data_IF_067989781786
#
_entry.id   IF_067989781786
#
_cell.length_a   1.000
_cell.length_b   1.000
_cell.length_c   1.000
_cell.angle_alpha   90.00
_cell.angle_beta   90.00
_cell.angle_gamma   90.00
#
_symmetry.space_group_name_H-M   'P 1'
#
loop_
_entity.id
_entity.type
_entity.pdbx_description
1 polymer ?
#
# COMPACT_ATOMS: atom_id res chain seq x y z
N UNK A 1 -1.76 -12.99 23.56
CA UNK A 1 -1.55 -14.18 22.40
C UNK A 1 -1.36 -13.89 21.71
N UNK A 2 0.02 -14.07 21.44
CA UNK A 2 0.96 -13.85 19.75
C UNK A 2 -0.25 -15.03 18.98
N UNK A 3 -0.52 -13.76 18.37
CA UNK A 3 -1.17 -14.26 16.84
C UNK A 3 -0.33 -14.24 16.08
N UNK A 4 0.58 -15.60 15.27
CA UNK A 4 0.81 -15.91 14.10
C UNK A 4 0.74 -14.37 13.33
N UNK A 5 1.46 -13.86 12.92
CA UNK A 5 1.02 -12.54 12.18
C UNK A 5 1.71 -12.77 10.59
N UNK A 6 0.29 -13.26 9.90
CA UNK A 6 0.99 -13.32 8.59
C UNK A 6 1.66 -13.02 7.85
N UNK A 7 2.79 -13.59 6.99
CA UNK A 7 3.50 -12.69 6.15
C UNK A 7 4.09 -13.65 4.97
N UNK A 8 4.54 -12.43 4.07
CA UNK A 8 5.18 -13.19 2.70
C UNK A 8 6.61 -13.09 3.13
N UNK A 9 6.93 -14.23 2.16
CA UNK A 9 8.78 -14.57 2.47
C UNK A 9 9.15 -14.45 0.66
N UNK A 10 9.60 -13.45 0.44
CA UNK A 10 10.07 -13.06 -1.06
C UNK A 10 11.71 -12.25 -1.24
N UNK A 11 12.16 -13.12 -2.23
CA UNK A 11 13.31 -12.27 -2.11
C UNK A 11 13.48 -11.48 -3.84
N UNK A 12 14.21 -10.06 -3.43
CA UNK A 12 13.77 -8.82 -4.62
C UNK A 12 14.92 -9.18 -5.56
N UNK A 13 14.61 -9.52 -6.72
CA UNK A 13 15.09 -9.12 -8.25
C UNK A 13 16.17 -8.83 -8.54
N UNK A 14 15.90 -7.39 -7.89
CA UNK A 14 17.04 -6.40 -8.26
C UNK A 14 18.17 -6.38 -7.03
N UNK A 15 18.04 -5.94 -6.02
CA UNK A 15 18.82 -6.17 -4.58
C UNK A 15 19.29 -7.86 -4.21
N UNK A 16 18.65 -8.66 -4.69
CA UNK A 16 18.67 -9.98 -4.07
C UNK A 16 18.21 -10.10 -2.52
N UNK A 17 17.82 -9.38 -2.12
CA UNK A 17 17.65 -9.46 -0.50
C UNK A 17 16.11 -9.91 -0.09
N UNK A 18 16.77 -11.05 0.82
CA UNK A 18 15.32 -11.70 0.97
C UNK A 18 14.63 -10.72 2.35
N UNK A 19 13.60 -10.73 2.34
CA UNK A 19 12.46 -9.64 2.63
C UNK A 19 11.42 -10.61 3.55
N UNK A 20 10.65 -10.23 4.36
CA UNK A 20 9.65 -10.94 5.78
C UNK A 20 8.56 -9.48 5.11
N UNK A 21 7.14 -9.65 4.62
CA UNK A 21 6.82 -8.34 4.79
C UNK A 21 5.40 -8.82 5.38
N UNK A 22 5.17 -8.62 6.68
CA UNK A 22 3.65 -8.68 7.12
C UNK A 22 2.40 -8.40 6.54
N UNK A 23 1.28 -9.14 6.32
CA UNK A 23 0.21 -8.62 5.45
C UNK A 23 -0.97 -8.85 6.93
N UNK A 24 -2.08 -8.12 6.02
CA UNK A 24 -3.08 -8.39 6.86
C UNK A 24 -3.83 -9.14 6.88
N UNK A 25 -4.85 -9.87 8.13
CA UNK A 25 -5.55 -11.17 7.82
C UNK A 25 -6.64 -11.25 6.72
N UNK A 26 -6.82 -9.89 6.35
CA UNK A 26 -8.41 -9.97 4.78
C UNK A 26 -7.03 -10.14 3.95
N UNK A 27 -5.81 -9.32 3.78
CA UNK A 27 -4.93 -10.22 2.26
C UNK A 27 -4.52 -11.41 2.72
N UNK A 28 -4.66 -11.79 3.75
CA UNK A 28 -4.47 -13.57 3.52
C UNK A 28 -5.66 -14.22 3.16
N UNK A 29 -6.82 -13.78 3.86
CA UNK A 29 -7.71 -14.40 3.45
C UNK A 29 -8.28 -14.44 1.58
N UNK A 30 -7.96 -13.03 1.22
CA UNK A 30 -8.31 -13.11 -0.49
C UNK A 30 -7.21 -13.72 -1.22
N UNK A 31 -6.41 -14.36 -0.46
CA UNK A 31 -4.88 -14.95 -1.16
C UNK A 31 -5.64 -16.72 -1.40
N UNK A 32 -6.94 -16.79 -0.56
CA UNK A 32 -7.02 -18.53 -0.62
C UNK A 32 -6.36 -18.98 0.39
N UNK A 33 -7.06 -20.11 0.19
CA UNK A 33 -6.21 -21.30 1.15
C UNK A 33 -4.90 -21.89 0.53
N UNK A 34 -3.73 -21.91 1.45
CA UNK A 34 -2.48 -22.16 1.66
C UNK A 34 -2.68 -23.92 0.45
N UNK A 35 -1.42 -23.95 -0.35
CA UNK A 35 -1.59 -24.82 -0.97
C UNK A 35 -0.39 -25.96 -0.88
N UNK A 36 0.11 -26.76 -1.53
CA UNK A 36 1.17 -27.42 -1.74
C UNK A 36 2.20 -26.58 -1.40
N UNK A 37 3.76 -26.08 -1.36
CA UNK A 37 4.54 -25.66 -1.52
C UNK A 37 4.87 -25.37 -2.43
N UNK A 38 4.82 -26.69 -3.82
CA UNK A 38 5.32 -26.10 -4.94
C UNK A 38 4.24 -25.38 -6.05
N UNK A 39 3.23 -25.30 -5.33
CA UNK A 39 2.17 -24.83 -6.19
C UNK A 39 1.92 -23.03 -5.94
N UNK A 40 1.40 -22.08 -7.31
CA UNK A 40 1.34 -21.23 -7.08
C UNK A 40 0.40 -20.51 -5.90
N UNK A 41 0.11 -19.43 -5.43
CA UNK A 41 -0.77 -19.21 -4.93
C UNK A 41 -2.24 -18.54 -5.56
N UNK A 42 -1.39 -18.22 -7.24
CA UNK A 42 -2.36 -17.87 -8.04
C UNK A 42 -2.16 -18.34 -9.11
N UNK A 43 -2.96 -19.57 -8.90
CA UNK A 43 -2.71 -20.64 -10.43
C UNK A 43 -3.23 -20.12 -11.70
N UNK A 44 -4.62 -19.51 -11.83
CA UNK A 44 -4.96 -18.36 -12.78
C UNK A 44 -4.43 -17.64 -13.36
N UNK A 45 -3.09 -16.95 -12.89
CA UNK A 45 -1.96 -16.18 -13.14
C UNK A 45 -0.50 -16.25 -13.22
N UNK A 46 -0.29 -17.60 -14.36
CA UNK A 46 1.31 -18.18 -13.70
C UNK A 46 2.00 -17.76 -14.51
N UNK A 47 2.24 -16.70 -15.28
CA UNK A 47 2.99 -15.62 -15.95
C UNK A 47 2.68 -14.28 -15.53
N UNK A 48 3.74 -13.77 -14.75
CA UNK A 48 3.57 -12.34 -14.70
C UNK A 48 3.83 -11.55 -15.89
N UNK A 49 4.31 -11.58 -16.90
CA UNK A 49 4.54 -10.85 -18.27
C UNK A 49 2.94 -11.10 -18.93
N UNK A 50 1.65 -11.90 -18.30
CA UNK A 50 0.62 -12.22 -18.88
C UNK A 50 -0.57 -11.54 -18.05
N UNK A 51 0.07 -11.46 -16.75
CA UNK A 51 -0.97 -10.84 -15.71
C UNK A 51 -1.63 -9.37 -16.28
N UNK A 52 -1.28 -8.64 -17.28
CA UNK A 52 -1.73 -7.42 -17.59
C UNK A 52 -2.95 -7.79 -18.70
N UNK A 53 -2.71 -8.97 -19.39
CA UNK A 53 -4.07 -9.21 -19.86
C UNK A 53 -5.45 -9.21 -19.38
N UNK A 54 -5.88 -9.64 -17.83
CA UNK A 54 -6.22 -10.25 -17.00
C UNK A 54 -7.29 -8.65 -16.08
N UNK A 55 -5.92 -8.07 -16.56
CA UNK A 55 -5.89 -6.80 -15.37
C UNK A 55 -6.90 -6.08 -15.78
N UNK A 56 -6.30 -5.92 -17.35
CA UNK A 56 -7.44 -4.68 -18.31
C UNK A 56 -9.06 -5.35 -18.39
N UNK A 57 -8.84 -6.60 -18.40
CA UNK A 57 -10.27 -6.91 -18.40
C UNK A 57 -11.02 -6.82 -17.39
N UNK A 58 -10.69 -6.90 -16.18
CA UNK A 58 -11.25 -6.72 -14.84
C UNK A 58 -11.44 -4.90 -14.78
N UNK A 59 -10.42 -4.13 -15.15
CA UNK A 59 -10.62 -2.77 -14.90
C UNK A 59 -11.91 -2.64 -16.01
N UNK A 60 -11.81 -2.78 -17.37
CA UNK A 60 -12.92 -2.44 -18.56
C UNK A 60 -14.73 -3.14 -17.63
N UNK A 61 -14.36 -4.23 -17.37
CA UNK A 61 -15.77 -4.87 -16.23
C UNK A 61 -16.23 -3.75 -15.01
N UNK A 62 -15.36 -3.04 -14.41
CA UNK A 62 -15.57 -2.36 -13.13
C UNK A 62 -16.03 -1.11 -13.75
N UNK A 63 -16.04 -0.88 -14.76
CA UNK A 63 -16.48 0.90 -15.94
C UNK A 63 -15.59 1.74 -15.67
N UNK A 64 -14.59 1.33 -15.28
CA UNK A 64 -13.06 1.99 -15.36
C UNK A 64 -11.98 2.74 -16.68
N UNK A 65 -12.69 3.68 -17.38
CA UNK A 65 -11.83 4.50 -18.45
C UNK A 65 -10.47 4.80 -18.36
N UNK A 66 -9.90 5.10 -17.43
CA UNK A 66 -8.40 5.58 -17.04
C UNK A 66 -7.50 4.06 -16.85
N UNK A 67 -6.85 4.42 -17.51
CA UNK A 67 -5.56 2.91 -17.89
C UNK A 67 -4.71 2.93 -16.75
N UNK A 68 -5.16 1.56 -15.85
CA UNK A 68 -4.57 0.82 -14.77
C UNK A 68 -3.52 0.11 -15.17
N UNK A 69 -2.14 0.01 -14.29
CA UNK A 69 -1.71 -0.95 -14.58
C UNK A 69 -1.23 -1.39 -12.86
N UNK A 70 -0.18 -2.49 -12.63
CA UNK A 70 -0.18 -2.91 -11.63
C UNK A 70 0.51 -1.97 -10.70
N UNK A 71 1.83 -1.04 -11.55
CA UNK A 71 1.47 0.41 -10.55
C UNK A 71 1.01 1.25 -9.82
N UNK A 72 0.01 1.04 -10.72
CA UNK A 72 -0.95 2.08 -10.08
C UNK A 72 -1.73 1.39 -8.54
N UNK A 73 -1.84 0.05 -8.27
CA UNK A 73 -2.00 -0.49 -7.10
C UNK A 73 -1.04 0.04 -5.87
N UNK A 74 0.05 -0.11 -6.69
CA UNK A 74 1.49 0.16 -5.07
C UNK A 74 0.96 1.92 -5.23
N UNK A 75 0.61 2.74 -6.15
CA UNK A 75 0.70 3.92 -6.18
C UNK A 75 -0.78 4.52 -4.60
N UNK A 76 -1.68 3.25 -5.15
CA UNK A 76 -2.81 3.87 -4.14
C UNK A 76 -2.12 3.47 -2.82
N UNK A 77 -2.11 1.36 -2.93
CA UNK A 77 -1.61 1.52 -1.57
C UNK A 77 -0.69 2.22 -0.34
N UNK A 78 0.52 2.80 -1.13
CA UNK A 78 1.18 3.79 -0.34
C UNK A 78 0.58 5.26 0.15
N UNK A 79 0.16 5.83 -1.13
CA UNK A 79 -1.25 7.51 -0.55
C UNK A 79 -1.64 6.70 0.41
N UNK A 80 -2.88 5.48 0.49
CA UNK A 80 -3.65 5.38 1.13
C UNK A 80 -2.99 5.23 2.79
N UNK A 81 -2.06 4.70 2.55
CA UNK A 81 -1.21 4.57 3.95
C UNK A 81 -0.79 5.76 4.67
N UNK A 82 -0.27 6.45 3.80
CA UNK A 82 0.19 7.83 4.08
C UNK A 82 -1.02 8.84 4.81
N UNK A 83 -1.64 8.46 4.23
CA UNK A 83 -3.57 9.09 4.31
C UNK A 83 -3.85 8.42 5.50
N UNK A 84 -3.94 7.36 5.88
CA UNK A 84 -4.25 6.68 7.31
C UNK A 84 -2.99 7.20 8.63
N UNK A 85 -2.17 8.04 8.24
CA UNK A 85 -0.98 8.15 8.98
C UNK A 85 -0.09 7.42 9.65
N UNK A 86 0.37 6.64 8.34
CA UNK A 86 1.72 5.83 8.86
C UNK A 86 2.48 6.60 8.09
N UNK A 87 3.92 6.34 9.19
CA UNK A 87 4.58 6.94 8.57
C UNK A 87 5.51 6.73 7.25
N UNK A 88 6.15 7.70 6.88
CA UNK A 88 6.85 7.39 5.03
C UNK A 88 8.12 6.71 5.59
N UNK A 89 8.75 6.10 6.41
CA UNK A 89 9.66 4.78 6.53
C UNK A 89 9.13 3.85 6.94
N UNK A 90 8.08 3.87 7.11
CA UNK A 90 7.20 2.66 7.21
C UNK A 90 6.49 2.39 6.09
N UNK A 91 6.01 3.02 5.88
CA UNK A 91 5.28 2.97 3.93
C UNK A 91 6.36 2.57 2.92
N UNK A 92 7.90 3.18 3.09
CA UNK A 92 9.05 3.10 2.42
C UNK A 92 9.54 1.38 2.85
N UNK A 93 9.36 1.04 3.65
CA UNK A 93 9.91 -0.42 4.14
C UNK A 93 9.11 -1.61 3.28
N UNK A 94 7.62 -1.02 3.34
CA UNK A 94 6.16 -1.90 3.08
C UNK A 94 6.39 -1.98 1.60
N UNK A 95 7.15 -0.67 1.03
CA UNK A 95 6.95 -1.02 -0.50
C UNK A 95 8.54 -1.72 -1.06
N UNK A 96 9.48 -2.27 -0.07
CA UNK A 96 10.73 -2.36 -0.23
C UNK A 96 11.84 -1.17 -1.04
N UNK A 97 11.57 -0.49 -0.82
CA UNK A 97 12.34 0.91 -1.41
C UNK A 97 14.08 1.23 -0.63
N UNK A 98 15.29 0.82 -1.50
CA UNK A 98 15.69 0.93 -0.88
C UNK A 98 16.92 2.40 -0.21
N UNK A 99 15.66 3.61 -0.95
CA UNK A 99 15.59 5.12 -0.61
C UNK A 99 14.09 5.36 -0.42
N UNK A 100 14.15 6.59 0.88
CA UNK A 100 12.95 7.04 0.54
C UNK A 100 12.92 8.08 0.29
N UNK A 101 13.75 8.27 -0.95
CA UNK A 101 13.66 9.47 -1.80
C UNK A 101 12.49 8.64 -2.62
N UNK A 102 12.01 7.54 -3.20
CA UNK A 102 11.35 6.85 -3.92
C UNK A 102 9.90 6.98 -3.50
N UNK A 103 10.00 7.39 -1.93
CA UNK A 103 8.17 7.23 -1.70
C UNK A 103 8.22 8.88 -1.15
N UNK A 104 8.81 9.43 -1.27
CA UNK A 104 8.17 11.22 -1.15
C UNK A 104 7.95 11.19 -2.48
N UNK A 105 7.92 10.72 -3.41
CA UNK A 105 6.65 11.24 -4.88
C UNK A 105 5.35 11.13 -4.01
N UNK A 106 4.92 10.51 -2.85
CA UNK A 106 3.43 10.23 -2.53
C UNK A 106 3.10 11.29 -1.47
N UNK A 107 4.22 12.07 -0.45
CA UNK A 107 4.29 12.88 -0.05
C UNK A 107 3.32 14.69 -0.03
N UNK A 108 3.33 14.49 -1.18
CA UNK A 108 1.85 15.84 -1.82
C UNK A 108 0.43 14.86 -0.93
N UNK A 109 0.33 14.13 -0.59
CA UNK A 109 -1.01 13.51 -0.17
C UNK A 109 -0.65 13.89 1.67
N UNK A 110 0.61 14.05 2.19
CA UNK A 110 0.52 14.68 3.31
C UNK A 110 0.58 16.06 3.58
N UNK A 111 0.15 16.89 2.49
CA UNK A 111 0.63 18.64 2.26
C UNK A 111 -1.07 18.72 2.92
N UNK A 112 -2.20 17.97 2.29
CA UNK A 112 -3.40 17.74 2.60
C UNK A 112 -3.40 17.82 4.42
N UNK A 113 -2.86 17.43 4.37
CA UNK A 113 -3.14 16.84 6.56
C UNK A 113 -2.57 18.01 7.07
N UNK A 114 -1.21 18.55 6.42
CA UNK A 114 -0.25 19.55 7.24
C UNK A 114 -1.58 20.90 7.39
N UNK A 115 -2.34 20.74 6.20
CA UNK A 115 -3.51 22.18 6.05
C UNK A 115 -4.42 21.51 7.20
N UNK A 116 -4.95 20.53 7.69
CA UNK A 116 -5.62 20.04 8.21
C UNK A 116 -4.52 20.12 10.15
N UNK A 117 -3.81 19.85 9.57
CA UNK A 117 -3.25 19.97 11.27
C UNK A 117 -2.61 21.08 12.24
N UNK A 118 -2.81 22.35 10.83
CA UNK A 118 -2.36 23.70 11.04
C UNK A 118 -3.90 24.29 11.96
N UNK A 119 -4.95 23.89 11.42
CA UNK A 119 -6.43 24.33 11.95
C UNK A 119 -6.55 23.40 13.32
N UNK A 120 -5.83 22.55 13.61
CA UNK A 120 -6.32 21.43 14.95
C UNK A 120 -5.79 22.20 16.46
N UNK A 121 -4.62 22.81 16.63
CA UNK A 121 -4.38 23.46 17.57
C UNK A 121 -4.99 24.80 17.91
N UNK A 122 -6.73 24.85 18.35
CA UNK A 122 -7.57 26.76 18.27
C UNK A 122 -7.23 26.72 19.84
N UNK A 123 -6.68 28.01 19.92
CA UNK A 123 -6.49 28.80 21.59
C UNK A 123 -7.35 29.78 21.65
N UNK A 124 -8.41 29.65 22.58
CA UNK A 124 -9.31 31.03 22.84
C UNK A 124 -8.30 31.98 22.74
N UNK A 125 -8.91 32.87 21.91
CA UNK A 125 -8.40 34.65 21.93
C UNK A 125 -9.03 35.32 23.25
N UNK A 126 -8.12 36.22 23.25
CA UNK A 126 -8.64 37.27 24.00
C UNK A 126 -10.33 38.05 23.81
N UNK A 127 -10.68 37.99 22.31
CA UNK A 127 -11.76 38.03 22.15
C UNK A 127 -12.97 37.38 22.20
N UNK A 128 -12.59 35.96 22.53
CA UNK A 128 -14.28 35.15 22.49
C UNK A 128 -14.29 35.60 24.26
N UNK A 129 -13.64 36.27 24.95
CA UNK A 129 -13.89 36.12 26.23
C UNK A 129 -14.86 37.83 26.72
N UNK A 130 -14.75 38.23 25.75
CA UNK A 130 -15.37 39.69 25.77
C UNK A 130 -17.10 39.68 25.06
N UNK A 131 -17.78 38.70 24.73
CA UNK A 131 -19.14 38.64 24.59
C UNK A 131 -20.09 37.32 25.72
#
# INVERSE_FOLDING_TARGET
MNGDQAQLHFTQQKTKGVEYMPISQQALELSGEPREPEQLVFEDLPDPAWISKPLKRWIEAAGITKRITFHCFRHTYATLQLSSGTDIYTVSKMLGHTNVKTTQIYAKVVDEKKSKAAQAIQLNTLKDAES
#
